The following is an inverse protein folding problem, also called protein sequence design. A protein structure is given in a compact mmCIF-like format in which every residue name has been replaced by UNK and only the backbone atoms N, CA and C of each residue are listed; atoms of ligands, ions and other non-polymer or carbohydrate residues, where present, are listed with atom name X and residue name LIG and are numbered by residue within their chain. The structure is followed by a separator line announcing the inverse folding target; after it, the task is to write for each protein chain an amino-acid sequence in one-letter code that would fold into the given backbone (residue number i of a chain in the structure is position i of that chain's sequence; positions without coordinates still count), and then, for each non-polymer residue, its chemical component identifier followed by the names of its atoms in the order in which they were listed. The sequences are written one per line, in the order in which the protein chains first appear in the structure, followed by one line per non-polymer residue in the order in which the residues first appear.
data_IF_808997595407
#
_entry.id   IF_808997595407
#
_cell.length_a   1.000
_cell.length_b   1.000
_cell.length_c   1.000
_cell.angle_alpha   90.00
_cell.angle_beta   90.00
_cell.angle_gamma   90.00
#
_symmetry.space_group_name_H-M   'P 1'
#
loop_
_entity.id
_entity.type
_entity.pdbx_description
1 polymer ?
#
# COMPACT_ATOMS: atom_id res chain seq x y z
N UNK A 1 13.48 5.71 -9.77
CA UNK A 1 13.01 4.62 -9.99
C UNK A 1 12.77 3.91 -8.97
N UNK A 2 11.37 3.08 -8.78
CA UNK A 2 10.50 2.79 -7.81
C UNK A 2 11.31 1.00 -7.77
N UNK A 3 11.50 0.64 -6.33
CA UNK A 3 12.30 -0.51 -5.97
C UNK A 3 11.14 -1.52 -6.33
N UNK A 4 10.90 -1.75 -6.87
CA UNK A 4 9.85 -3.24 -6.88
C UNK A 4 9.49 -4.06 -8.17
N UNK A 5 11.02 -5.19 -8.52
CA UNK A 5 11.03 -5.86 -9.35
C UNK A 5 9.51 -7.10 -9.40
N UNK A 6 9.20 -7.15 -8.40
CA UNK A 6 7.64 -8.02 -8.24
C UNK A 6 6.41 -7.76 -7.93
N UNK A 7 6.15 -6.47 -7.83
CA UNK A 7 4.43 -6.10 -7.37
C UNK A 7 3.57 -5.56 -8.70
N UNK A 8 2.70 -6.20 -8.59
CA UNK A 8 1.53 -5.78 -9.61
C UNK A 8 1.09 -4.69 -8.92
N UNK A 9 0.82 -3.66 -8.91
CA UNK A 9 0.16 -2.35 -8.34
C UNK A 9 -0.98 -2.29 -8.99
N UNK A 10 -2.09 -3.27 -7.91
CA UNK A 10 -3.58 -3.13 -7.94
C UNK A 10 -3.84 -1.51 -8.41
N UNK A 11 -4.84 -1.54 -9.26
CA UNK A 11 -4.55 0.25 -8.92
C UNK A 11 -5.48 0.83 -7.77
N UNK A 12 -6.36 -0.52 -6.71
CA UNK A 12 -6.62 0.12 -5.67
C UNK A 12 -5.80 0.15 -4.16
N UNK A 13 -4.64 -0.61 -4.45
CA UNK A 13 -3.24 -0.57 -3.22
C UNK A 13 -2.56 0.39 -3.85
N UNK A 14 -2.67 1.69 -2.58
CA UNK A 14 -1.50 2.68 -2.04
C UNK A 14 -0.33 2.42 -1.12
N UNK A 15 0.49 2.52 -1.54
CA UNK A 15 2.10 2.45 -0.55
C UNK A 15 2.48 4.23 -0.05
N UNK A 16 1.91 4.34 1.16
CA UNK A 16 2.31 5.50 1.83
C UNK A 16 3.55 5.42 2.68
N UNK A 17 4.88 6.27 2.34
CA UNK A 17 5.49 6.33 3.50
C UNK A 17 5.45 6.80 4.41
N UNK A 18 5.65 5.84 5.98
CA UNK A 18 5.41 6.27 6.82
C UNK A 18 6.32 7.80 7.44
N UNK A 19 5.77 8.57 7.86
CA UNK A 19 6.37 9.76 8.08
C UNK A 19 7.14 8.99 9.91
N UNK A 20 8.45 9.03 9.90
CA UNK A 20 9.50 8.82 11.16
C UNK A 20 10.46 10.02 11.58
N UNK A 21 10.42 10.57 12.57
CA UNK A 21 11.53 11.10 12.99
C UNK A 21 12.93 10.56 13.47
N UNK A 22 12.94 9.03 14.03
CA UNK A 22 13.68 8.64 14.45
C UNK A 22 14.26 8.03 13.03
N UNK A 23 14.20 7.87 12.02
CA UNK A 23 14.48 7.19 10.87
C UNK A 23 15.34 8.55 9.85
N UNK A 24 14.74 9.21 10.03
CA UNK A 24 15.45 10.36 8.94
C UNK A 24 16.83 10.77 10.03
N UNK A 25 16.49 11.36 11.95
CA UNK A 25 17.95 11.36 12.12
C UNK A 25 18.91 10.11 11.90
N UNK A 26 18.40 8.82 12.12
CA UNK A 26 19.60 8.01 12.01
C UNK A 26 19.88 8.05 10.51
N UNK A 27 19.01 8.71 9.39
CA UNK A 27 19.68 8.81 7.83
C UNK A 27 20.52 9.80 7.95
N UNK A 28 20.53 11.10 8.64
CA UNK A 28 21.28 12.28 8.54
C UNK A 28 22.96 11.86 9.01
N UNK A 29 22.07 10.81 10.44
CA UNK A 29 23.82 10.75 11.35
C UNK A 29 24.70 9.44 10.65
N UNK A 30 24.22 9.08 9.80
CA UNK A 30 24.90 7.54 8.90
C UNK A 30 25.53 7.58 7.85
N UNK A 31 23.97 8.38 7.32
CA UNK A 31 24.72 9.39 5.43
C UNK A 31 24.79 7.73 4.93
N UNK A 32 24.02 6.53 4.60
CA UNK A 32 24.01 5.74 4.06
C UNK A 32 23.53 5.80 2.73
N UNK A 33 24.16 5.06 1.76
CA UNK A 33 24.14 4.96 0.75
C UNK A 33 22.40 4.86 -0.03
N UNK A 34 21.74 4.18 0.87
CA UNK A 34 20.58 3.92 0.41
C UNK A 34 19.80 4.21 1.88
N UNK A 35 18.49 4.95 1.18
CA UNK A 35 17.41 5.37 2.47
C UNK A 35 16.05 4.13 2.06
N UNK A 36 15.65 3.44 2.87
CA UNK A 36 14.52 2.78 2.82
C UNK A 36 13.27 2.72 3.71
N UNK A 37 12.38 4.19 3.71
CA UNK A 37 11.78 4.01 4.98
C UNK A 37 10.71 2.51 5.16
N UNK A 38 9.63 2.86 6.16
CA UNK A 38 8.85 2.15 6.53
C UNK A 38 7.71 2.41 5.41
N UNK A 39 6.35 1.44 4.68
CA UNK A 39 5.84 1.90 3.72
C UNK A 39 4.20 1.39 4.67
N UNK A 40 3.15 1.82 4.92
CA UNK A 40 1.68 1.46 5.14
C UNK A 40 1.01 1.35 3.83
N UNK A 41 0.41 0.21 3.31
CA UNK A 41 -0.03 -0.04 2.62
C UNK A 41 -1.56 0.11 2.96
N UNK A 42 -2.07 0.65 1.89
CA UNK A 42 -3.84 1.42 2.31
C UNK A 42 -4.16 0.76 0.96
N UNK A 43 -5.22 -0.32 0.80
CA UNK A 43 -6.21 -1.26 -0.06
C UNK A 43 -7.62 -0.25 0.31
N UNK A 44 -8.26 0.03 -0.75
CA UNK A 44 -9.61 0.74 -1.24
C UNK A 44 -10.55 -0.78 -1.79
N UNK A 45 -11.16 -1.15 -0.77
CA UNK A 45 -12.16 -2.10 -1.05
C UNK A 45 -13.33 -2.07 -1.54
N UNK A 46 -14.19 -0.76 -1.37
CA UNK A 46 -15.12 -0.41 -1.98
C UNK A 46 -14.67 -0.03 -3.32
N UNK A 47 -13.73 0.62 -4.30
CA UNK A 47 -13.65 0.82 -5.31
C UNK A 47 -13.84 -0.92 -6.06
N UNK A 48 -12.94 -1.98 -5.38
CA UNK A 48 -12.94 -3.00 -5.92
C UNK A 48 -14.74 -3.42 -5.72
N UNK A 49 -15.68 -3.20 -5.32
CA UNK A 49 -16.96 -3.56 -5.16
C UNK A 49 -17.62 -3.29 -6.37
N UNK A 50 -17.16 -1.64 -6.73
CA UNK A 50 -18.23 -1.14 -7.48
C UNK A 50 -18.03 -2.32 -8.94
N UNK A 51 -17.13 -2.86 -9.50
CA UNK A 51 -17.28 -3.69 -10.49
C UNK A 51 -17.67 -5.04 -10.48
N UNK A 52 -18.07 -5.68 -9.47
CA UNK A 52 -18.93 -6.78 -9.08
C UNK A 52 -20.27 -6.22 -8.84
N UNK A 53 -20.84 -4.89 -9.06
CA UNK A 53 -22.18 -4.68 -8.49
C UNK A 53 -23.25 -5.14 -10.09
N UNK A 54 -22.56 -5.93 -10.96
CA UNK A 54 -23.68 -6.48 -11.98
C UNK A 54 -24.13 -7.69 -11.34
N UNK A 55 -24.32 -8.44 -10.55
CA UNK A 55 -23.80 -9.91 -9.88
C UNK A 55 -24.48 -9.93 -9.04
N UNK A 56 -25.35 -10.07 -8.60
CA UNK A 56 -26.39 -10.16 -7.13
C UNK A 56 -25.84 -10.98 -6.00
N UNK A 57 -25.28 -10.62 -4.95
CA UNK A 57 -24.82 -11.14 -3.79
C UNK A 57 -23.80 -10.34 -2.93
N UNK A 58 -23.95 -9.19 -2.32
CA UNK A 58 -23.10 -8.40 -2.10
C UNK A 58 -22.41 -8.07 -0.76
N UNK A 59 -22.71 -9.42 0.36
CA UNK A 59 -22.25 -9.36 1.33
C UNK A 59 -20.99 -10.32 1.73
N UNK A 60 -21.06 -11.30 0.12
CA UNK A 60 -19.79 -12.56 0.58
C UNK A 60 -18.29 -11.78 0.11
N UNK A 61 -18.53 -11.06 -1.10
CA UNK A 61 -17.77 -10.57 -1.37
C UNK A 61 -16.83 -9.77 -1.14
N UNK A 62 -17.23 -8.48 -0.31
CA UNK A 62 -16.68 -7.52 0.92
C UNK A 62 -15.84 -8.30 2.00
N UNK A 63 -16.54 -9.24 2.42
CA UNK A 63 -15.62 -10.23 3.38
C UNK A 63 -15.03 -11.11 2.76
N UNK A 64 -14.90 -11.58 1.73
CA UNK A 64 -13.30 -12.09 1.35
C UNK A 64 -12.22 -10.86 1.15
N UNK A 65 -12.43 -9.77 1.54
CA UNK A 65 -11.41 -8.95 1.15
C UNK A 65 -11.02 -8.04 2.38
N UNK A 66 -11.61 -8.45 3.84
CA UNK A 66 -11.15 -7.99 4.78
C UNK A 66 -10.29 -9.24 5.74
#
# INVERSE_FOLDING_TARGET
AENFPFCTIEPNESRVPVPDTRFDYLCEYFLPLSNVPAFLNVVDIAGLVNVANVFQCLGNAFLSHI
#
